data_IF_482475268978
#
_entry.id   IF_482475268978
#
_cell.length_a   1.000
_cell.length_b   1.000
_cell.length_c   1.000
_cell.angle_alpha   90.00
_cell.angle_beta   90.00
_cell.angle_gamma   90.00
#
_symmetry.space_group_name_H-M   'P 1'
#
loop_
_entity.id
_entity.type
_entity.pdbx_description
1 polymer ?
#
# COMPACT_ATOMS: atom_id res chain seq x y z
N UNK A 1 -42.94 -5.11 -16.93
CA UNK A 1 -42.26 -4.30 -17.88
C UNK A 1 -41.58 -2.99 -17.20
N UNK A 2 -40.34 -3.20 -17.62
CA UNK A 2 -39.24 -2.82 -17.98
C UNK A 2 -39.18 -1.36 -17.83
N UNK A 3 -38.61 -0.48 -17.15
CA UNK A 3 -37.59 0.90 -17.82
C UNK A 3 -36.72 1.28 -16.61
N UNK A 4 -35.24 0.34 -16.66
CA UNK A 4 -34.32 0.78 -16.96
C UNK A 4 -33.34 1.21 -15.79
N UNK A 5 -32.62 0.52 -15.10
CA UNK A 5 -31.83 1.17 -14.25
C UNK A 5 -30.62 1.35 -15.47
N UNK A 6 -30.26 2.37 -16.02
CA UNK A 6 -28.97 2.62 -16.76
C UNK A 6 -27.71 2.50 -15.74
N UNK A 7 -27.30 1.28 -15.47
CA UNK A 7 -25.58 1.16 -15.32
C UNK A 7 -24.74 2.18 -16.32
N UNK A 8 -24.87 3.60 -15.91
CA UNK A 8 -23.97 4.30 -16.09
C UNK A 8 -22.46 3.80 -15.34
N UNK A 9 -21.59 3.40 -16.10
CA UNK A 9 -20.00 3.73 -15.05
C UNK A 9 -19.96 4.76 -14.55
N UNK A 10 -20.39 4.66 -13.41
CA UNK A 10 -19.57 5.83 -12.65
C UNK A 10 -18.42 5.06 -12.19
N UNK A 11 -17.31 5.39 -12.92
CA UNK A 11 -15.81 5.57 -12.89
C UNK A 11 -15.97 6.62 -11.71
N UNK A 12 -16.14 6.60 -10.70
CA UNK A 12 -15.70 7.08 -8.73
C UNK A 12 -14.69 7.76 -9.67
N UNK A 13 -14.89 8.71 -10.03
CA UNK A 13 -13.66 9.74 -10.03
C UNK A 13 -13.33 10.13 -8.57
N UNK A 14 -12.68 9.03 -7.74
CA UNK A 14 -12.26 9.27 -6.87
C UNK A 14 -11.12 10.69 -6.38
N UNK A 15 -11.75 11.51 -6.17
CA UNK A 15 -10.68 12.93 -5.87
C UNK A 15 -9.71 12.52 -4.67
N UNK A 16 -9.77 11.57 -3.55
CA UNK A 16 -8.71 11.36 -2.91
C UNK A 16 -9.07 10.38 -2.43
N UNK A 17 -8.39 10.01 -1.20
CA UNK A 17 -8.77 8.79 -0.63
C UNK A 17 -8.93 9.25 1.01
N UNK A 18 -9.79 9.06 1.82
CA UNK A 18 -9.74 9.37 3.41
C UNK A 18 -10.19 8.25 4.30
N UNK A 19 -9.61 7.81 5.17
CA UNK A 19 -9.88 6.49 5.90
C UNK A 19 -8.80 6.83 7.22
N UNK A 20 -9.17 5.99 8.07
CA UNK A 20 -7.79 6.21 9.03
C UNK A 20 -7.05 4.87 8.75
N UNK A 21 -5.68 5.17 8.64
CA UNK A 21 -5.08 4.46 7.92
C UNK A 21 -4.16 3.46 9.04
N UNK A 22 -4.13 4.07 10.07
CA UNK A 22 -3.68 2.94 11.37
C UNK A 22 -4.81 2.12 11.60
N UNK A 23 -6.11 2.35 11.34
CA UNK A 23 -7.08 1.17 11.82
C UNK A 23 -7.20 0.09 10.57
N UNK A 24 -6.81 0.76 9.70
CA UNK A 24 -7.05 -0.31 7.83
C UNK A 24 -5.96 -1.03 7.90
N UNK A 25 -4.75 -0.12 8.29
CA UNK A 25 -3.62 -1.22 8.65
C UNK A 25 -3.24 -2.31 9.27
N UNK A 26 -3.37 -2.33 10.42
CA UNK A 26 -3.86 -2.99 11.35
C UNK A 26 -4.61 -4.11 11.55
N UNK A 27 -5.64 -3.88 10.70
CA UNK A 27 -7.09 -4.79 9.87
C UNK A 27 -6.59 -5.64 8.99
N UNK A 28 -5.85 -5.13 7.91
CA UNK A 28 -5.22 -6.09 6.88
C UNK A 28 -4.51 -7.22 6.95
N UNK A 29 -5.12 -8.25 6.87
CA UNK A 29 -4.43 -9.44 6.73
C UNK A 29 -3.91 -10.19 5.03
N UNK A 30 -3.98 -9.49 3.94
CA UNK A 30 -3.59 -9.46 2.90
C UNK A 30 -2.02 -9.24 3.02
N UNK A 31 -1.38 -9.83 2.36
CA UNK A 31 -0.19 -9.34 1.63
C UNK A 31 0.15 -8.27 0.63
N UNK A 32 -0.52 -7.75 0.09
CA UNK A 32 -1.22 -6.70 -1.16
C UNK A 32 -2.30 -6.18 -0.81
N UNK A 33 -2.49 -5.07 -0.10
CA UNK A 33 -4.12 -4.04 -0.58
C UNK A 33 -3.99 -2.91 -0.73
N UNK A 34 -4.04 -3.22 -2.34
CA UNK A 34 -4.25 -1.05 -2.80
C UNK A 34 -5.01 -0.30 -2.47
N UNK A 35 -5.13 0.67 -1.69
CA UNK A 35 -6.38 1.62 -0.74
C UNK A 35 -6.65 2.47 -1.86
N UNK A 36 -5.52 2.82 -2.65
CA UNK A 36 -5.29 4.15 -3.16
C UNK A 36 -4.72 4.52 -4.37
N UNK A 37 -4.78 4.59 -5.76
CA UNK A 37 -4.33 5.16 -7.40
C UNK A 37 -4.56 6.17 -7.09
N UNK A 38 -3.69 7.14 -7.05
CA UNK A 38 -3.77 8.64 -7.96
C UNK A 38 -2.77 8.68 -8.91
N UNK A 39 -2.03 10.28 -9.21
CA UNK A 39 -1.69 10.01 -10.82
C UNK A 39 -0.20 10.08 -10.74
N UNK A 40 0.02 10.89 -9.07
CA UNK A 40 1.35 10.80 -8.82
C UNK A 40 1.67 9.64 -7.72
N UNK A 41 0.76 9.14 -7.17
CA UNK A 41 1.17 8.16 -5.85
C UNK A 41 0.34 7.02 -5.86
N UNK A 42 0.67 5.83 -5.20
CA UNK A 42 0.06 4.66 -5.05
C UNK A 42 -0.17 4.54 -3.67
N UNK A 43 -1.12 3.99 -2.90
CA UNK A 43 -1.08 3.80 -1.60
C UNK A 43 -1.61 2.58 -1.49
N UNK A 44 -0.36 1.90 -0.42
CA UNK A 44 -0.68 0.54 -0.39
C UNK A 44 -0.36 -0.43 1.06
N UNK A 45 -1.53 -0.97 1.54
CA UNK A 45 -1.17 -1.99 2.75
C UNK A 45 -0.47 -3.05 2.45
N UNK A 46 0.17 -3.84 3.27
CA UNK A 46 0.58 -4.91 3.51
C UNK A 46 1.26 -5.31 4.32
N UNK A 47 1.10 -6.68 4.77
CA UNK A 47 0.66 -7.82 6.26
C UNK A 47 1.51 -8.93 5.70
N UNK A 48 2.55 -8.84 6.18
CA UNK A 48 3.62 -10.29 6.39
C UNK A 48 3.65 -10.87 7.35
N UNK A 49 3.48 -12.32 7.03
CA UNK A 49 3.75 -13.38 8.03
C UNK A 49 5.15 -13.36 8.50
N UNK A 50 5.36 -14.06 9.53
CA UNK A 50 6.94 -14.36 9.88
C UNK A 50 7.86 -15.10 8.48
N UNK A 51 8.63 -14.78 8.51
CA UNK A 51 9.50 -15.48 7.18
C UNK A 51 9.27 -14.71 5.67
N UNK A 52 8.23 -13.71 5.44
CA UNK A 52 7.52 -13.37 4.22
C UNK A 52 8.77 -12.22 4.09
N UNK A 53 8.83 -12.20 2.61
CA UNK A 53 9.68 -10.71 2.13
C UNK A 53 8.75 -10.34 1.38
N UNK A 54 8.94 -9.08 0.75
CA UNK A 54 8.35 -8.03 0.10
C UNK A 54 8.97 -8.57 -1.40
N UNK A 55 10.52 -9.09 -1.53
CA UNK A 55 10.88 -8.99 -2.54
C UNK A 55 12.62 -7.64 -2.27
N UNK A 56 13.59 -7.74 -3.10
CA UNK A 56 14.33 -6.22 -3.06
C UNK A 56 14.34 -6.11 -4.58
N UNK A 57 13.98 -4.72 -4.67
CA UNK A 57 13.79 -4.04 -6.07
C UNK A 57 14.52 -2.50 -6.02
N UNK A 58 14.53 -2.64 -7.32
CA UNK A 58 15.15 -1.11 -8.18
C UNK A 58 14.02 -0.08 -8.11
N UNK A 59 14.07 1.15 -8.13
CA UNK A 59 12.98 1.87 -9.10
C UNK A 59 13.75 3.43 -9.14
N UNK A 60 14.10 3.37 -10.72
CA UNK A 60 15.04 4.20 -11.02
C UNK A 60 14.28 5.71 -10.73
N UNK A 61 13.02 5.98 -11.27
CA UNK A 61 12.26 6.85 -11.33
C UNK A 61 11.22 7.41 -10.44
N UNK A 62 11.62 6.52 -8.90
CA UNK A 62 10.03 6.39 -8.09
C UNK A 62 10.98 6.59 -6.67
N UNK A 63 10.10 7.15 -5.94
CA UNK A 63 10.30 7.30 -4.41
C UNK A 63 9.23 5.94 -3.89
N UNK A 64 10.01 5.53 -2.69
CA UNK A 64 9.38 4.91 -1.92
C UNK A 64 9.43 4.80 -0.62
N UNK A 65 8.07 5.09 0.43
CA UNK A 65 8.23 5.52 1.60
C UNK A 65 7.72 4.03 2.19
N UNK A 66 8.22 4.01 3.28
CA UNK A 66 7.36 2.97 4.42
C UNK A 66 7.39 3.32 5.65
N UNK A 67 5.73 3.04 6.32
CA UNK A 67 5.49 3.71 7.63
C UNK A 67 5.00 1.90 8.37
N UNK A 68 5.34 1.67 9.73
CA UNK A 68 5.35 0.21 10.07
C UNK A 68 4.21 0.61 11.70
N UNK A 69 3.40 0.47 11.45
CA UNK A 69 2.08 -0.03 12.38
C UNK A 69 2.71 -0.99 13.67
N UNK A 70 3.22 -2.38 13.04
CA UNK A 70 3.10 -3.35 14.05
C UNK A 70 4.19 -4.35 13.70
N UNK A 71 4.96 -4.13 14.72
CA UNK A 71 6.13 -5.95 14.45
C UNK A 71 7.42 -5.39 14.23
N UNK A 72 8.09 -6.64 14.13
CA UNK A 72 9.62 -6.67 13.72
C UNK A 72 10.04 -7.36 12.36
N UNK A 73 10.88 -6.50 11.30
CA UNK A 73 11.41 -6.81 10.61
C UNK A 73 12.81 -6.57 10.16
N UNK A 74 12.80 -6.81 9.41
CA UNK A 74 14.60 -6.50 8.46
C UNK A 74 14.76 -5.45 7.26
N UNK A 75 15.04 -4.55 7.22
CA UNK A 75 15.36 -3.40 5.93
C UNK A 75 16.66 -3.54 5.61
N UNK A 76 16.92 -3.97 4.04
CA UNK A 76 18.07 -4.08 3.12
C UNK A 76 18.38 -3.25 2.09
N UNK A 77 18.76 -1.88 2.21
CA UNK A 77 19.10 -1.14 1.37
C UNK A 77 20.55 -0.55 1.09
N UNK A 78 20.87 -0.75 -0.21
CA UNK A 78 22.34 -0.90 -0.60
C UNK A 78 23.21 -1.35 -0.24
N UNK A 79 23.21 -2.74 0.31
CA UNK A 79 23.84 -3.62 1.45
C UNK A 79 23.94 -3.75 2.79
N UNK A 80 23.14 -2.75 3.16
CA UNK A 80 23.45 -1.70 4.16
C UNK A 80 21.64 -2.79 5.34
N UNK A 81 22.03 -3.26 6.38
CA UNK A 81 20.97 -3.94 7.19
C UNK A 81 20.44 -2.66 7.94
N UNK A 82 19.42 -2.43 7.81
CA UNK A 82 18.94 -1.67 9.24
C UNK A 82 17.56 -2.01 9.89
N UNK A 83 17.88 -2.35 10.95
CA UNK A 83 16.78 -3.23 12.06
C UNK A 83 16.20 -1.96 13.32
N UNK A 84 15.39 -1.92 13.75
CA UNK A 84 14.14 -2.56 13.42
C UNK A 84 12.89 -1.87 12.92
N UNK A 85 12.47 -2.54 11.44
CA UNK A 85 11.69 -1.99 10.92
C UNK A 85 10.48 -3.03 10.73
N UNK A 86 9.37 -3.01 10.50
CA UNK A 86 8.12 -3.64 10.23
C UNK A 86 7.38 -2.63 8.73
N UNK A 87 7.62 -2.93 7.46
CA UNK A 87 7.15 -1.90 6.10
C UNK A 87 5.55 -2.83 6.40
N UNK A 88 4.54 -1.66 6.72
CA UNK A 88 3.06 -1.98 6.21
C UNK A 88 2.71 -0.54 5.80
N UNK A 89 2.89 0.21 5.64
CA UNK A 89 2.59 1.23 4.16
C UNK A 89 3.91 1.69 3.09
N UNK A 90 2.95 1.36 2.00
CA UNK A 90 3.95 1.38 0.73
C UNK A 90 3.32 3.02 0.63
N UNK A 91 3.86 3.82 -0.12
CA UNK A 91 3.65 4.96 -1.14
C UNK A 91 4.53 4.62 -1.87
N UNK A 92 4.75 4.42 -2.89
CA UNK A 92 5.24 4.52 -4.19
C UNK A 92 5.23 6.08 -5.03
N UNK A 93 5.96 7.20 -4.72
CA UNK A 93 5.26 8.21 -5.61
C UNK A 93 6.38 8.32 -6.61
N UNK A 94 5.68 8.95 -7.72
CA UNK A 94 6.14 9.35 -8.82
C UNK A 94 5.39 10.75 -9.65
#
# INVERSE_FOLDING_TARGET
MEKIIKTQNYKLNMKGFNANIEKESLENKNFRKVLYTGKHSQLVLMSLKPKEDIGTEIHPDNDQFFRVEKGQGRCLIDGKNFIPFILRLTIKMG
#
